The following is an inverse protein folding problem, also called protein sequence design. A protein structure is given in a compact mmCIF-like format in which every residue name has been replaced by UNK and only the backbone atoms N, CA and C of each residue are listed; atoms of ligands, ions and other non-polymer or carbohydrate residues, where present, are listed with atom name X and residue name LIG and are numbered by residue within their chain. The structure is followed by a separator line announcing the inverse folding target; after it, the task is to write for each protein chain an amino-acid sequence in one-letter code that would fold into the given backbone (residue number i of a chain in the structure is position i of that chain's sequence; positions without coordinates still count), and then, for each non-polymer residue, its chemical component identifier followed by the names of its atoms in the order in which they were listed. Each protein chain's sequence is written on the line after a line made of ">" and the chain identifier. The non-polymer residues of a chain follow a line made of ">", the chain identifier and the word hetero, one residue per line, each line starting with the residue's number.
data_IF_785765085019
#
_entry.id   IF_785765085019
#
_cell.length_a   1.000
_cell.length_b   1.000
_cell.length_c   1.000
_cell.angle_alpha   90.00
_cell.angle_beta   90.00
_cell.angle_gamma   90.00
#
_symmetry.space_group_name_H-M   'P 1'
#
loop_
_entity.id
_entity.type
_entity.pdbx_description
1 polymer ?
#
# COMPACT_ATOMS: atom_id res chain seq x y z
N UNK A 1 -2.06 3.97 22.52
CA UNK A 1 -0.51 3.27 23.07
C UNK A 1 -0.74 2.17 22.24
N UNK A 2 -1.88 1.50 22.28
CA UNK A 2 -1.67 0.04 21.63
C UNK A 2 -1.36 0.41 20.19
N UNK A 3 -2.39 0.94 19.67
CA UNK A 3 -2.35 0.78 18.11
C UNK A 3 -0.87 1.95 17.63
N UNK A 4 -0.57 2.78 18.17
CA UNK A 4 1.02 3.36 17.57
C UNK A 4 2.18 1.98 17.53
N UNK A 5 1.87 1.59 18.91
CA UNK A 5 3.00 0.28 18.95
C UNK A 5 2.62 -0.99 17.97
N UNK A 6 1.45 -1.02 17.39
CA UNK A 6 0.83 -2.14 16.44
C UNK A 6 1.42 -1.77 14.80
N UNK A 7 1.47 -0.47 14.25
CA UNK A 7 1.46 0.31 13.02
C UNK A 7 3.17 0.09 13.56
N UNK A 8 4.20 0.56 14.27
CA UNK A 8 5.39 0.71 14.07
C UNK A 8 5.72 -0.61 14.26
N UNK A 9 5.54 -1.28 14.92
CA UNK A 9 5.54 -3.33 14.83
C UNK A 9 5.58 -3.38 13.55
N UNK A 10 4.26 -2.98 12.44
CA UNK A 10 3.60 -3.39 11.34
C UNK A 10 4.72 -3.09 10.19
N UNK A 11 5.00 -1.73 10.05
CA UNK A 11 6.26 -0.75 9.60
C UNK A 11 7.25 -1.82 9.53
N UNK A 12 8.08 -1.99 10.60
CA UNK A 12 9.23 -2.51 11.30
C UNK A 12 9.49 -3.65 10.73
N UNK A 13 8.58 -4.76 10.97
CA UNK A 13 8.27 -5.90 10.04
C UNK A 13 8.23 -5.76 8.81
N UNK A 14 7.48 -5.24 8.41
CA UNK A 14 8.14 -4.98 6.71
C UNK A 14 9.07 -4.88 6.29
N UNK A 15 9.83 -3.48 6.13
CA UNK A 15 11.17 -3.17 6.31
C UNK A 15 12.25 -4.02 6.42
N UNK A 16 12.07 -4.73 7.65
CA UNK A 16 13.19 -6.06 8.48
C UNK A 16 13.00 -7.13 6.83
N UNK A 17 11.53 -7.66 6.65
CA UNK A 17 11.14 -8.49 5.64
C UNK A 17 12.42 -8.29 4.22
N UNK A 18 12.26 -6.81 3.78
CA UNK A 18 13.04 -6.28 2.92
C UNK A 18 14.10 -6.46 3.15
N UNK A 19 14.39 -6.07 4.24
CA UNK A 19 16.54 -6.48 4.64
C UNK A 19 16.71 -8.01 4.64
N UNK A 20 15.65 -8.59 4.83
CA UNK A 20 16.01 -10.47 4.41
C UNK A 20 16.10 -10.68 3.27
N UNK A 21 15.05 -10.17 2.64
CA UNK A 21 15.60 -10.35 1.08
C UNK A 21 16.70 -10.20 0.33
N UNK A 22 17.80 -8.79 0.77
CA UNK A 22 18.90 -8.69 1.16
C UNK A 22 19.74 -9.60 1.10
N UNK A 23 19.59 -9.77 2.51
CA UNK A 23 20.34 -10.80 3.31
C UNK A 23 20.34 -12.09 2.45
N UNK A 24 19.30 -12.68 1.96
CA UNK A 24 19.40 -14.00 1.57
C UNK A 24 20.21 -14.17 0.49
N UNK A 25 19.89 -13.57 -0.52
CA UNK A 25 20.43 -13.43 -1.80
C UNK A 25 21.81 -12.80 -1.96
N UNK A 26 22.02 -11.44 -1.58
CA UNK A 26 23.28 -11.73 -1.16
C UNK A 26 24.33 -13.15 -0.55
N UNK A 27 24.04 -13.58 0.61
CA UNK A 27 24.22 -15.12 1.26
C UNK A 27 24.73 -15.88 -0.12
N UNK A 28 23.72 -16.05 -0.35
CA UNK A 28 23.14 -17.29 -2.03
C UNK A 28 24.25 -16.57 -3.05
N UNK A 29 24.40 -15.26 -3.14
CA UNK A 29 25.62 -14.62 -4.16
C UNK A 29 27.41 -14.81 -3.81
N UNK A 30 27.64 -15.73 -2.32
CA UNK A 30 28.56 -15.67 -1.95
C UNK A 30 29.30 -14.13 -1.29
N UNK A 31 28.28 -13.22 -1.04
CA UNK A 31 29.05 -12.13 -0.56
C UNK A 31 28.37 -12.33 1.22
N UNK A 32 29.89 -11.16 1.52
CA UNK A 32 29.95 -11.78 3.30
C UNK A 32 28.77 -10.80 3.76
N UNK A 33 28.47 -11.08 4.50
CA UNK A 33 27.59 -10.27 5.52
C UNK A 33 28.07 -10.10 6.64
N UNK A 34 28.19 -8.60 7.26
CA UNK A 34 29.02 -8.03 8.08
C UNK A 34 28.05 -8.02 9.30
N UNK A 35 27.11 -7.70 9.40
CA UNK A 35 26.00 -7.15 10.50
C UNK A 35 23.95 -7.26 9.48
N UNK A 36 23.99 -8.13 10.24
CA UNK A 36 22.29 -7.80 10.18
C UNK A 36 21.54 -7.24 11.50
N UNK A 37 20.78 -5.83 11.37
CA UNK A 37 20.16 -5.73 12.28
C UNK A 37 18.94 -5.46 12.50
N UNK A 38 17.98 -5.93 13.36
CA UNK A 38 16.55 -5.29 13.44
C UNK A 38 16.81 -4.15 14.56
N UNK A 39 16.14 -3.14 13.69
CA UNK A 39 16.47 -1.66 14.35
C UNK A 39 17.57 -1.23 13.75
N UNK A 40 17.55 0.47 14.61
CA UNK A 40 18.75 1.29 14.03
C UNK A 40 19.52 1.35 15.72
N UNK A 41 20.17 2.41 15.23
CA UNK A 41 20.97 3.19 16.19
C UNK A 41 21.92 2.19 17.70
N UNK A 42 22.05 2.26 19.03
CA UNK A 42 22.93 1.25 19.51
C UNK A 42 22.39 -0.23 19.86
N UNK A 43 23.28 -1.04 19.69
CA UNK A 43 22.88 -2.27 20.41
C UNK A 43 22.05 -2.58 21.18
N UNK A 44 21.38 -3.28 21.64
CA UNK A 44 20.91 -3.80 22.83
C UNK A 44 21.67 -4.71 23.33
N UNK A 45 21.26 -5.74 22.39
CA UNK A 45 21.95 -7.58 22.47
C UNK A 45 22.51 -7.74 21.37
N UNK A 46 23.15 -8.59 20.57
CA UNK A 46 23.82 -9.52 19.89
C UNK A 46 24.37 -10.60 20.04
N UNK A 47 24.57 -11.81 18.68
CA UNK A 47 25.36 -12.62 18.63
C UNK A 47 26.30 -12.50 17.39
N UNK A 48 27.04 -12.95 17.66
CA UNK A 48 27.60 -13.66 16.40
C UNK A 48 27.50 -14.77 15.79
N UNK A 49 27.20 -15.34 14.51
CA UNK A 49 27.03 -16.38 13.96
C UNK A 49 27.57 -17.00 12.43
N UNK A 50 28.30 -17.91 12.09
CA UNK A 50 28.66 -18.13 10.59
C UNK A 50 29.67 -16.96 9.98
N UNK A 51 29.86 -15.91 10.79
CA UNK A 51 30.77 -14.23 10.25
C UNK A 51 30.10 -13.63 10.30
N UNK A 52 28.75 -13.82 10.64
CA UNK A 52 27.72 -12.27 10.77
C UNK A 52 27.12 -12.44 12.39
N UNK A 53 27.69 -10.63 12.44
CA UNK A 53 27.03 -10.15 13.89
C UNK A 53 25.34 -9.51 13.16
N UNK A 54 24.52 -10.51 14.41
CA UNK A 54 23.63 -10.46 14.27
C UNK A 54 22.79 -9.64 15.75
N UNK A 55 22.07 -8.07 15.61
CA UNK A 55 21.77 -7.55 16.39
C UNK A 55 20.32 -7.01 16.31
N UNK A 56 19.85 -6.98 17.58
CA UNK A 56 18.86 -6.32 18.05
C UNK A 56 19.19 -4.79 18.59
N UNK A 57 18.66 -3.08 17.91
CA UNK A 57 19.01 -2.22 18.27
C UNK A 57 17.81 -1.25 19.08
N UNK A 58 18.14 -0.01 19.40
CA UNK A 58 16.65 0.97 20.32
C UNK A 58 16.20 0.96 19.09
N UNK A 59 15.87 1.43 17.89
CA UNK A 59 14.68 2.00 17.47
C UNK A 59 13.99 1.03 16.44
N UNK A 60 13.17 0.12 16.74
CA UNK A 60 12.69 -1.01 16.14
C UNK A 60 11.86 -0.77 14.94
N UNK A 61 12.52 0.59 14.13
CA UNK A 61 11.69 0.56 13.01
C UNK A 61 12.34 0.22 11.91
N UNK A 62 12.12 -0.99 11.73
CA UNK A 62 12.89 -1.45 10.58
C UNK A 62 14.26 -2.62 10.76
N UNK A 63 15.45 -2.26 9.93
CA UNK A 63 16.39 -3.23 10.45
C UNK A 63 17.38 -2.65 9.08
N UNK A 64 18.75 -2.99 8.76
CA UNK A 64 19.70 -2.63 8.01
C UNK A 64 20.69 -4.47 8.08
N UNK A 65 20.90 -4.33 6.48
CA UNK A 65 22.33 -5.25 6.12
C UNK A 65 23.60 -4.50 5.97
N UNK A 66 24.39 -5.00 6.36
CA UNK A 66 25.76 -4.16 6.00
C UNK A 66 26.71 -5.29 5.40
N UNK A 67 26.90 -5.32 4.52
CA UNK A 67 27.52 -6.18 2.91
C UNK A 67 29.15 -5.79 3.37
N UNK A 68 30.42 -6.83 3.46
CA UNK A 68 31.35 -6.52 3.01
C UNK A 68 31.76 -5.62 1.87
N UNK A 69 33.16 -4.79 1.71
CA UNK A 69 33.09 -4.54 0.70
C UNK A 69 31.83 -3.64 0.04
N UNK A 70 31.00 -3.13 0.62
CA UNK A 70 29.82 -2.19 0.49
C UNK A 70 30.19 -0.51 0.28
N UNK A 71 31.29 -0.41 1.27
CA UNK A 71 31.42 1.41 1.19
C UNK A 71 32.68 1.09 0.25
N UNK A 72 32.99 1.91 -0.72
CA UNK A 72 34.93 2.03 -0.96
C UNK A 72 35.63 1.86 -0.37
N UNK A 73 35.59 2.54 0.96
CA UNK A 73 36.61 3.20 2.01
C UNK A 73 36.77 1.54 2.92
N UNK A 74 35.83 1.00 2.77
CA UNK A 74 36.13 -0.80 3.07
C UNK A 74 36.30 -2.06 2.45
N UNK A 75 36.86 -1.55 0.82
CA UNK A 75 36.93 -2.34 -0.11
C UNK A 75 38.69 -3.14 0.09
N UNK A 76 38.82 -4.51 0.29
CA UNK A 76 40.12 -4.71 0.16
C UNK A 76 40.34 -6.16 -1.51
N UNK A 77 39.37 -5.70 -2.05
CA UNK A 77 39.24 -6.31 -3.27
C UNK A 77 38.85 -8.34 -3.07
N UNK A 78 38.57 -8.26 -2.17
CA UNK A 78 38.41 -9.93 -1.64
C UNK A 78 37.06 -10.29 -2.60
N UNK A 79 37.25 -11.65 -2.97
CA UNK A 79 36.26 -12.29 -3.92
C UNK A 79 34.82 -12.31 -3.50
N UNK A 80 34.33 -11.93 -1.88
CA UNK A 80 33.39 -12.29 -1.19
C UNK A 80 32.70 -11.13 -0.77
N UNK A 81 33.43 -9.80 -1.45
CA UNK A 81 32.50 -8.80 -1.40
C UNK A 81 31.97 -8.39 -2.20
N UNK A 82 30.81 -7.38 -1.69
CA UNK A 82 29.31 -6.76 -2.53
C UNK A 82 30.07 -6.28 -4.52
N UNK A 83 31.13 -4.79 -4.15
CA UNK A 83 31.48 -4.38 -4.93
C UNK A 83 32.78 -5.10 -6.02
N UNK A 84 33.11 -6.73 -5.60
CA UNK A 84 33.71 -7.02 -5.98
C UNK A 84 33.06 -8.26 -7.07
N UNK A 85 31.85 -8.26 -6.80
CA UNK A 85 30.73 -9.45 -7.50
C UNK A 85 30.48 -8.17 -9.00
N UNK A 86 30.32 -9.15 -10.23
CA UNK A 86 29.19 -8.59 -11.37
C UNK A 86 28.04 -7.85 -11.32
N UNK A 87 28.18 -6.51 -12.26
CA UNK A 87 26.85 -5.62 -11.85
C UNK A 87 26.01 -6.82 -11.89
N UNK A 88 25.04 -7.77 -12.30
CA UNK A 88 24.19 -8.58 -12.35
C UNK A 88 23.72 -9.52 -10.91
N UNK A 89 24.95 -9.86 -10.28
CA UNK A 89 24.73 -10.15 -9.17
C UNK A 89 24.39 -9.25 -7.96
N UNK A 90 24.82 -8.08 -8.07
CA UNK A 90 25.09 -7.02 -7.38
C UNK A 90 23.36 -6.81 -7.67
N UNK A 91 22.91 -6.63 -8.87
CA UNK A 91 21.50 -5.72 -9.06
C UNK A 91 20.47 -7.25 -8.94
N UNK A 92 20.99 -8.24 -8.75
CA UNK A 92 19.88 -9.67 -7.99
C UNK A 92 19.93 -9.21 -6.66
N UNK A 93 21.04 -8.99 -5.97
CA UNK A 93 21.00 -8.47 -4.32
C UNK A 93 20.23 -7.40 -4.10
N UNK A 94 20.05 -6.23 -4.71
CA UNK A 94 19.81 -5.15 -4.31
C UNK A 94 17.85 -5.53 -4.99
N UNK A 95 17.87 -6.06 -5.91
CA UNK A 95 16.61 -5.94 -6.67
C UNK A 95 15.58 -7.08 -5.27
N UNK A 96 16.34 -7.99 -4.55
CA UNK A 96 15.68 -9.15 -3.63
C UNK A 96 14.86 -8.50 -2.55
N UNK A 97 15.30 -6.79 -2.08
CA UNK A 97 14.50 -6.44 -1.00
C UNK A 97 12.92 -6.38 -1.51
N UNK A 98 12.81 -5.00 -2.55
CA UNK A 98 11.95 -5.60 -3.36
C UNK A 98 10.92 -6.23 -3.73
N UNK A 99 11.39 -7.10 -4.31
CA UNK A 99 10.85 -8.87 -4.49
C UNK A 99 10.00 -9.22 -3.64
N UNK A 100 11.17 -9.21 -2.33
CA UNK A 100 10.09 -10.03 -1.42
C UNK A 100 9.33 -9.18 -0.72
N UNK A 101 9.44 -7.89 -0.80
CA UNK A 101 8.02 -7.15 -0.20
C UNK A 101 6.83 -7.36 -1.44
N UNK A 102 7.36 -7.81 -2.71
CA UNK A 102 6.03 -7.58 -3.73
C UNK A 102 5.36 -9.22 -3.24
N UNK A 103 6.62 -10.00 -2.95
CA UNK A 103 5.78 -11.67 -2.79
C UNK A 103 5.25 -11.60 -1.31
N UNK A 104 5.77 -11.11 -0.50
CA UNK A 104 4.46 -10.73 1.12
C UNK A 104 3.37 -10.01 0.60
N UNK A 105 3.02 -9.01 -0.06
CA UNK A 105 1.97 -8.24 -0.92
C UNK A 105 0.87 -9.49 -1.73
N UNK A 106 1.47 -10.43 -1.99
CA UNK A 106 0.73 -11.62 -2.68
C UNK A 106 0.49 -12.69 -1.83
N UNK A 107 1.04 -12.91 -0.72
CA UNK A 107 0.79 -13.89 0.04
C UNK A 107 0.07 -13.33 1.21
N UNK A 108 -0.46 -12.01 1.86
CA UNK A 108 -1.07 -11.46 2.31
C UNK A 108 -2.45 -11.33 1.95
N UNK A 109 -2.74 -11.26 0.87
CA UNK A 109 -3.70 -10.71 -0.09
C UNK A 109 -4.51 -12.04 -0.42
N UNK A 110 -3.78 -13.21 -1.02
CA UNK A 110 -4.34 -14.66 -0.73
C UNK A 110 -4.80 -14.91 0.35
N UNK A 111 -3.94 -14.58 1.49
CA UNK A 111 -4.44 -15.15 2.67
C UNK A 111 -5.73 -14.48 3.41
N UNK A 112 -5.40 -13.19 2.66
CA UNK A 112 -7.18 -12.28 3.09
C UNK A 112 -8.60 -13.07 2.77
N UNK A 113 -8.22 -13.02 1.40
CA UNK A 113 -9.35 -13.95 0.38
C UNK A 113 -9.73 -15.22 1.11
N UNK A 114 -9.09 -16.17 2.01
CA UNK A 114 -9.03 -17.61 2.42
C UNK A 114 -9.69 -17.12 3.47
N UNK A 115 -9.22 -16.28 4.44
CA UNK A 115 -9.71 -16.03 5.86
C UNK A 115 -10.73 -15.37 5.92
N UNK A 116 -11.29 -14.52 4.62
CA UNK A 116 -12.22 -13.84 4.67
C UNK A 116 -11.91 -12.18 5.10
N UNK A 117 -12.47 -11.33 4.30
CA UNK A 117 -12.52 -9.76 4.60
C UNK A 117 -13.66 -9.01 4.70
N UNK A 118 -14.60 -8.48 5.75
CA UNK A 118 -15.56 -7.74 5.47
C UNK A 118 -15.63 -6.94 4.18
N UNK A 119 -16.97 -6.85 3.79
CA UNK A 119 -17.19 -6.03 2.48
C UNK A 119 -18.29 -5.60 3.17
N UNK A 120 -18.74 -4.62 2.19
CA UNK A 120 -19.97 -3.55 2.75
C UNK A 120 -21.10 -4.55 1.93
N UNK A 121 -22.11 -4.60 2.43
CA UNK A 121 -23.27 -5.49 1.75
C UNK A 121 -24.42 -4.09 1.32
N UNK A 122 -24.42 -4.72 0.02
CA UNK A 122 -25.40 -3.58 -1.06
C UNK A 122 -26.79 -3.61 -0.37
N UNK A 123 -26.99 -3.05 1.29
CA UNK A 123 -27.98 -2.67 1.80
C UNK A 123 -28.01 -0.63 1.85
N UNK A 124 -29.15 -0.21 1.88
CA UNK A 124 -29.43 0.93 1.49
C UNK A 124 -29.80 0.96 3.01
N UNK A 125 -28.76 2.32 3.66
CA UNK A 125 -28.45 2.65 4.96
C UNK A 125 -29.34 4.51 5.01
N UNK A 126 -29.55 5.02 3.83
CA UNK A 126 -30.14 6.69 3.23
C UNK A 126 -30.35 6.55 2.04
N UNK A 127 -31.48 7.24 1.74
CA UNK A 127 -31.74 7.58 0.48
C UNK A 127 -32.04 9.21 0.31
N UNK A 128 -31.01 9.69 -0.47
CA UNK A 128 -31.30 10.98 -1.11
C UNK A 128 -33.11 11.60 -1.88
N UNK A 129 -33.34 12.73 -1.07
CA UNK A 129 -34.15 13.61 -1.59
C UNK A 129 -33.94 14.19 -2.99
N UNK A 130 -35.13 13.66 -3.83
CA UNK A 130 -34.75 14.68 -5.57
C UNK A 130 -33.73 13.87 -6.00
N UNK A 131 -33.39 12.28 -5.54
CA UNK A 131 -32.91 11.51 -6.53
C UNK A 131 -33.63 10.69 -6.92
N UNK A 132 -33.10 9.84 -8.36
CA UNK A 132 -33.91 8.27 -8.87
C UNK A 132 -34.29 7.28 -8.21
N UNK A 133 -33.52 7.62 -6.61
CA UNK A 133 -33.93 6.16 -5.68
C UNK A 133 -35.29 6.41 -5.27
N UNK A 134 -35.15 7.98 -4.60
CA UNK A 134 -36.29 8.11 -3.91
C UNK A 134 -37.63 8.38 -4.80
N UNK A 135 -37.26 8.82 -6.16
CA UNK A 135 -38.42 8.84 -7.08
C UNK A 135 -39.30 7.33 -7.41
N UNK A 136 -37.83 6.26 -7.16
CA UNK A 136 -38.27 4.94 -7.36
C UNK A 136 -38.86 4.13 -6.73
N UNK A 137 -39.46 4.84 -5.22
CA UNK A 137 -39.70 4.15 -3.91
C UNK A 137 -38.93 2.88 -3.41
N UNK A 138 -37.07 3.38 -3.41
CA UNK A 138 -36.14 2.45 -2.76
C UNK A 138 -36.08 3.71 -1.49
N UNK A 139 -36.50 2.13 -0.27
CA UNK A 139 -35.93 2.98 1.32
C UNK A 139 -35.04 2.15 2.01
N UNK A 140 -34.90 2.80 2.84
CA UNK A 140 -33.67 2.08 4.29
C UNK A 140 -34.14 0.96 4.84
N UNK A 141 -32.99 0.29 4.63
CA UNK A 141 -33.05 -1.09 4.65
C UNK A 141 -33.12 -2.22 3.65
N UNK A 142 -33.93 -1.25 2.60
CA UNK A 142 -33.39 -2.34 1.12
C UNK A 142 -32.59 -2.95 1.09
N UNK A 143 -32.21 -4.26 0.70
CA UNK A 143 -31.12 -4.85 0.45
C UNK A 143 -31.04 -5.14 -1.50
N UNK A 144 -30.33 -4.86 -1.56
CA UNK A 144 -30.25 -4.74 -3.64
C UNK A 144 -29.68 -6.10 -4.08
N UNK A 145 -30.37 -7.23 -4.34
CA UNK A 145 -29.85 -8.27 -4.74
C UNK A 145 -29.12 -8.62 -6.25
N UNK A 146 -29.84 -8.35 -7.08
CA UNK A 146 -29.13 -7.68 -8.98
C UNK A 146 -29.37 -6.53 -9.19
N UNK A 147 -28.66 -6.27 -10.30
CA UNK A 147 -28.55 -5.65 -11.05
C UNK A 147 -29.05 -5.87 -12.52
N UNK A 148 -29.89 -5.19 -13.29
CA UNK A 148 -30.29 -5.97 -14.75
C UNK A 148 -30.12 -7.42 -14.61
N UNK A 149 -30.47 -8.32 -13.94
CA UNK A 149 -30.54 -9.83 -13.33
C UNK A 149 -28.90 -10.23 -13.10
N UNK A 150 -27.81 -9.18 -12.78
CA UNK A 150 -26.46 -9.31 -12.28
C UNK A 150 -26.81 -9.77 -11.09
N UNK A 151 -26.41 -10.29 -10.08
CA UNK A 151 -26.58 -10.83 -8.90
C UNK A 151 -25.18 -9.99 -8.11
N UNK A 152 -25.78 -9.10 -7.24
CA UNK A 152 -24.38 -7.75 -6.38
C UNK A 152 -24.38 -8.53 -5.32
N UNK A 153 -23.17 -9.30 -4.74
CA UNK A 153 -23.27 -9.32 -3.50
C UNK A 153 -22.38 -8.50 -2.69
N UNK A 154 -21.86 -7.43 -3.16
CA UNK A 154 -21.20 -6.07 -2.30
C UNK A 154 -21.88 -5.23 -2.69
N UNK A 155 -21.68 -4.07 -2.29
CA UNK A 155 -21.68 -2.59 -2.42
C UNK A 155 -21.28 -1.71 -3.66
N UNK A 156 -19.91 -2.48 -3.70
CA UNK A 156 -18.83 -2.24 -4.70
C UNK A 156 -19.34 -2.79 -5.93
N UNK A 157 -19.33 -3.66 -5.57
CA UNK A 157 -20.20 -4.94 -7.39
C UNK A 157 -21.62 -3.88 -7.72
N UNK A 158 -22.31 -3.54 -6.98
CA UNK A 158 -23.45 -3.08 -7.48
C UNK A 158 -23.36 -1.33 -8.15
N UNK A 159 -22.60 -0.42 -7.26
CA UNK A 159 -22.08 0.26 -7.57
C UNK A 159 -21.45 0.63 -8.73
N UNK A 160 -20.41 -0.18 -9.22
CA UNK A 160 -20.25 -0.51 -10.75
C UNK A 160 -20.86 -0.63 -11.24
N UNK A 161 -21.89 -1.15 -11.59
CA UNK A 161 -23.01 -1.51 -12.54
C UNK A 161 -24.29 -0.14 -12.62
N UNK A 162 -24.56 0.16 -11.66
CA UNK A 162 -25.00 1.69 -12.05
C UNK A 162 -24.18 2.78 -12.24
N UNK A 163 -23.04 2.78 -11.97
CA UNK A 163 -22.27 4.17 -12.31
C UNK A 163 -21.90 3.98 -13.96
N UNK A 164 -22.09 2.30 -14.14
CA UNK A 164 -21.57 2.32 -15.96
C UNK A 164 -23.07 3.11 -17.03
N UNK A 165 -24.05 3.00 -16.15
CA UNK A 165 -25.20 2.74 -16.48
C UNK A 165 -25.86 4.26 -16.79
N UNK A 166 -25.24 5.28 -16.97
CA UNK A 166 -25.43 6.77 -16.65
C UNK A 166 -26.58 7.12 -17.76
N UNK A 167 -27.91 7.27 -17.22
CA UNK A 167 -28.82 7.91 -17.97
C UNK A 167 -29.60 6.55 -19.13
N UNK A 168 -29.35 5.50 -18.69
CA UNK A 168 -29.91 3.94 -18.63
C UNK A 168 -31.08 3.32 -18.11
N UNK A 169 -32.10 3.24 -18.18
CA UNK A 169 -33.17 2.36 -17.22
C UNK A 169 -32.56 1.15 -16.90
N UNK A 170 -32.32 0.73 -15.68
CA UNK A 170 -32.54 -0.14 -15.02
C UNK A 170 -32.99 -1.15 -14.06
N UNK A 171 -32.93 -2.58 -14.20
CA UNK A 171 -33.99 -3.07 -12.93
C UNK A 171 -33.37 -3.77 -12.01
N UNK A 172 -33.67 -3.10 -11.12
CA UNK A 172 -32.88 -3.36 -9.36
C UNK A 172 -34.03 -4.51 -8.89
N UNK A 173 -33.56 -6.01 -8.52
CA UNK A 173 -33.91 -6.58 -7.69
C UNK A 173 -33.88 -6.28 -6.43
N UNK A 174 -34.84 -6.15 -5.24
CA UNK A 174 -34.37 -5.62 -3.72
C UNK A 174 -34.96 -6.53 -3.00
N UNK A 175 -34.68 -7.12 -2.11
CA UNK A 175 -35.36 -7.80 -0.89
C UNK A 175 -35.70 -6.72 0.11
N UNK A 176 -37.05 -6.43 0.08
CA UNK A 176 -37.45 -5.83 1.44
C UNK A 176 -38.12 -6.53 2.76
N UNK A 177 -38.24 -6.19 4.12
CA UNK A 177 -38.30 -7.51 4.66
C UNK A 177 -38.47 -8.93 4.31
N UNK A 178 -39.69 -9.29 3.89
CA UNK A 178 -39.66 -11.12 3.71
C UNK A 178 -40.48 -11.07 2.33
N UNK A 179 -40.41 -9.76 1.50
CA UNK A 179 -40.57 -10.03 0.00
C UNK A 179 -39.35 -9.46 -0.75
N UNK A 180 -39.41 -10.25 -2.26
CA UNK A 180 -38.42 -9.35 -3.03
C UNK A 180 -39.48 -8.66 -3.99
N UNK A 181 -38.79 -7.36 -4.50
CA UNK A 181 -39.29 -6.14 -4.98
C UNK A 181 -39.16 -5.91 -6.56
N UNK A 182 -39.15 -5.60 -7.42
CA UNK A 182 -38.25 -5.28 -8.50
C UNK A 182 -38.96 -3.57 -8.67
N UNK A 183 -37.74 -2.86 -9.12
CA UNK A 183 -37.72 -1.32 -8.69
C UNK A 183 -36.45 -0.97 -9.96
N UNK A 184 -37.54 -0.31 -10.94
CA UNK A 184 -37.09 0.07 -12.07
C UNK A 184 -36.78 1.70 -12.28
N UNK A 185 -35.57 2.32 -12.15
CA UNK A 185 -35.28 3.21 -12.25
C UNK A 185 -34.11 3.62 -13.11
N UNK A 186 -34.13 5.29 -13.58
CA UNK A 186 -33.09 5.46 -14.42
C UNK A 186 -31.20 6.54 -13.71
N UNK A 187 -30.63 6.28 -13.52
CA UNK A 187 -29.54 6.56 -13.00
C UNK A 187 -29.35 8.38 -13.58
N UNK A 188 -29.08 8.99 -12.74
CA UNK A 188 -28.93 10.37 -13.28
C UNK A 188 -27.43 10.66 -13.77
N UNK A 189 -26.84 11.20 -14.88
CA UNK A 189 -25.60 11.24 -15.24
C UNK A 189 -25.26 12.11 -14.47
N UNK A 190 -23.60 12.13 -13.78
CA UNK A 190 -23.39 13.30 -13.07
C UNK A 190 -21.65 13.31 -13.46
N UNK A 191 -21.32 14.33 -13.90
CA UNK A 191 -19.84 14.51 -14.14
C UNK A 191 -19.18 14.69 -13.18
N UNK A 192 -18.34 13.47 -12.85
CA UNK A 192 -17.27 13.70 -11.43
C UNK A 192 -15.66 13.73 -12.17
N UNK A 193 -14.41 13.86 -11.19
CA UNK A 193 -13.75 13.84 -11.10
C UNK A 193 -13.26 12.60 -10.52
N UNK A 194 -12.67 11.27 -11.42
CA UNK A 194 -11.78 10.15 -11.01
C UNK A 194 -10.84 10.50 -9.78
N UNK A 195 -10.63 9.35 -8.68
CA UNK A 195 -9.74 9.89 -7.92
C UNK A 195 -8.00 10.17 -8.37
N UNK A 196 -7.78 10.35 -10.01
CA UNK A 196 -6.90 10.54 -10.65
C UNK A 196 -7.07 11.34 -11.05
N UNK A 197 -7.57 12.69 -11.18
CA UNK A 197 -8.26 13.97 -11.69
C UNK A 197 -8.71 13.69 -12.88
N UNK A 198 -9.26 12.78 -13.56
CA UNK A 198 -9.94 12.49 -14.75
C UNK A 198 -11.36 12.57 -14.35
N UNK A 199 -11.68 13.39 -15.83
CA UNK A 199 -13.08 13.56 -15.91
C UNK A 199 -14.09 12.41 -16.26
N UNK A 200 -14.80 11.98 -15.57
CA UNK A 200 -15.48 10.65 -15.94
C UNK A 200 -17.25 10.93 -15.63
N UNK A 201 -18.21 10.84 -16.70
CA UNK A 201 -19.25 10.16 -16.33
C UNK A 201 -19.77 9.47 -15.77
N UNK A 202 -20.64 9.73 -15.02
CA UNK A 202 -21.52 8.36 -13.83
C UNK A 202 -22.54 8.47 -13.75
N UNK A 203 -23.11 7.29 -13.32
CA UNK A 203 -24.86 7.03 -12.72
C UNK A 203 -24.53 6.93 -11.16
N UNK A 204 -25.73 8.17 -11.20
CA UNK A 204 -25.74 7.75 -9.54
C UNK A 204 -27.41 7.89 -10.09
N UNK A 205 -27.97 6.92 -8.50
CA UNK A 205 -29.23 6.62 -7.78
C UNK A 205 -29.58 7.74 -6.59
N UNK A 206 -28.62 7.60 -6.01
CA UNK A 206 -29.15 9.21 -4.54
C UNK A 206 -28.87 7.90 -3.11
N UNK A 207 -28.18 7.02 -3.24
CA UNK A 207 -28.28 6.05 -1.78
C UNK A 207 -27.20 5.88 -1.13
N UNK A 208 -27.23 5.65 0.14
CA UNK A 208 -26.04 5.42 0.65
C UNK A 208 -25.95 3.97 1.63
N UNK A 209 -24.77 3.65 1.97
CA UNK A 209 -24.68 2.50 2.32
C UNK A 209 -25.26 2.28 4.11
N UNK A 210 -25.71 0.83 4.62
CA UNK A 210 -26.14 0.82 5.81
C UNK A 210 -25.25 0.72 6.93
N UNK A 211 -24.03 0.66 6.53
CA UNK A 211 -22.44 -0.08 6.92
C UNK A 211 -22.78 -1.24 7.62
N UNK A 212 -23.84 -1.91 7.11
CA UNK A 212 -23.92 -3.83 7.54
C UNK A 212 -23.04 -4.09 6.66
N UNK A 213 -21.88 -5.17 7.05
CA UNK A 213 -20.71 -6.32 6.44
C UNK A 213 -21.07 -7.50 6.77
N UNK A 214 -20.65 -7.93 5.80
CA UNK A 214 -20.51 -9.48 5.77
C UNK A 214 -19.25 -10.09 5.55
N UNK A 215 -18.43 -11.12 5.89
CA UNK A 215 -17.38 -11.91 5.61
C UNK A 215 -17.15 -12.61 4.68
N UNK A 216 -16.77 -12.27 3.39
CA UNK A 216 -16.54 -12.84 1.85
C UNK A 216 -15.23 -14.19 1.99
N UNK A 217 -15.33 -15.08 2.08
CA UNK A 217 -14.32 -16.11 1.48
C UNK A 217 -14.29 -16.81 0.46
N UNK A 218 -13.63 -17.22 0.34
CA UNK A 218 -13.22 -18.04 -1.17
C UNK A 218 -12.19 -19.44 -0.93
N UNK A 219 -12.49 -20.04 -2.11
CA UNK A 219 -11.76 -21.27 -1.70
C UNK A 219 -9.87 -21.15 -1.89
N UNK A 220 -9.05 -21.44 -1.47
CA UNK A 220 -7.93 -21.46 -2.01
C UNK A 220 -7.36 -21.10 -3.76
N UNK A 221 -7.71 -22.21 -4.31
CA UNK A 221 -7.84 -21.81 -5.54
C UNK A 221 -8.34 -20.61 -6.60
N UNK A 222 -9.21 -19.96 -6.01
CA UNK A 222 -9.78 -19.25 -6.60
C UNK A 222 -9.52 -17.97 -6.14
N UNK A 223 -8.96 -17.94 -4.47
CA UNK A 223 -7.89 -16.81 -3.81
C UNK A 223 -6.86 -16.92 -4.75
N UNK A 224 -6.21 -17.54 -5.91
CA UNK A 224 -5.03 -17.06 -6.61
C UNK A 224 -5.58 -15.72 -7.30
N UNK A 225 -6.50 -16.61 -8.34
CA UNK A 225 -7.13 -15.98 -9.01
C UNK A 225 -7.47 -14.14 -8.57
N UNK A 226 -8.14 -14.17 -7.56
CA UNK A 226 -8.83 -12.94 -7.00
C UNK A 226 -7.42 -11.99 -6.92
N UNK A 227 -6.44 -12.70 -5.70
CA UNK A 227 -5.26 -12.04 -5.61
C UNK A 227 -4.48 -11.54 -6.79
N UNK A 228 -3.99 -12.09 -7.83
CA UNK A 228 -3.45 -11.69 -9.23
C UNK A 228 -3.99 -10.79 -9.73
N UNK A 229 -5.31 -10.57 -9.62
CA UNK A 229 -6.04 -9.66 -10.43
C UNK A 229 -6.16 -7.86 -9.51
N UNK A 230 -6.74 -8.54 -7.92
CA UNK A 230 -6.03 -7.36 -7.36
C UNK A 230 -5.09 -6.71 -7.23
N UNK A 231 -4.14 -7.48 -6.81
CA UNK A 231 -2.70 -6.96 -7.01
C UNK A 231 -2.39 -6.51 -8.61
N UNK A 232 -2.26 -6.28 -9.50
CA UNK A 232 -2.57 -5.77 -10.38
C UNK A 232 -3.35 -4.63 -10.92
N UNK A 233 -4.51 -4.58 -10.56
CA UNK A 233 -5.10 -3.56 -10.79
C UNK A 233 -4.66 -2.88 -9.33
N UNK A 234 -4.07 -2.76 -7.94
CA UNK A 234 -3.24 -2.24 -7.24
C UNK A 234 -2.37 -1.25 -7.56
N UNK A 235 -1.16 -2.09 -8.55
CA UNK A 235 -0.04 -1.81 -9.18
C UNK A 235 -0.31 -0.73 -10.03
N UNK A 236 -1.66 -0.83 -10.85
CA UNK A 236 -2.10 0.25 -11.92
C UNK A 236 -1.98 0.91 -11.42
N UNK A 237 -2.98 1.15 -10.59
CA UNK A 237 -3.35 2.67 -9.78
C UNK A 237 -2.69 3.28 -8.97
N UNK A 238 -0.99 2.68 -8.34
CA UNK A 238 -0.61 3.17 -7.81
C UNK A 238 0.76 4.48 -8.80
N UNK A 239 0.49 3.36 -9.98
CA UNK A 239 1.70 3.79 -11.30
C UNK A 239 0.83 5.37 -11.60
N UNK A 240 -1.08 5.01 -11.67
CA UNK A 240 -1.55 6.18 -12.38
C UNK A 240 -1.72 7.28 -10.87
N UNK A 241 -1.75 6.93 -9.92
CA UNK A 241 -1.58 8.26 -8.86
C UNK A 241 -0.31 9.03 -8.58
N UNK A 242 0.63 8.26 -8.95
CA UNK A 242 2.05 9.03 -9.21
C UNK A 242 2.34 9.64 -10.38
N UNK A 243 1.95 9.05 -11.49
CA UNK A 243 1.74 9.85 -12.69
C UNK A 243 0.78 11.06 -12.27
N UNK A 244 0.06 11.00 -12.06
CA UNK A 244 -1.21 12.50 -11.66
C UNK A 244 -1.08 13.10 -10.94
N UNK A 245 0.17 13.08 -10.15
CA UNK A 245 0.82 13.96 -9.01
C UNK A 245 1.81 14.70 -9.76
N UNK A 246 2.92 14.29 -10.12
CA UNK A 246 3.79 14.43 -11.32
C UNK A 246 3.21 15.16 -12.51
N UNK A 247 2.06 15.05 -13.56
CA UNK A 247 1.84 16.14 -14.20
C UNK A 247 0.45 17.05 -13.67
N UNK A 248 0.20 17.18 -12.43
CA UNK A 248 -0.66 17.94 -11.45
C UNK A 248 -2.41 17.90 -11.25
N UNK A 249 -2.03 16.53 -11.97
CA UNK A 249 -3.88 16.57 -12.41
C UNK A 249 -4.40 15.89 -10.58
N UNK A 250 -4.00 15.49 -9.67
CA UNK A 250 -4.20 16.06 -8.11
C UNK A 250 -2.82 16.19 -7.29
N UNK A 251 -3.59 16.75 -6.33
CA UNK A 251 -2.80 17.08 -5.11
C UNK A 251 -2.17 16.12 -4.17
N UNK A 252 -1.04 16.45 -4.23
CA UNK A 252 -0.01 15.71 -3.22
C UNK A 252 -0.57 15.86 -1.86
N UNK A 253 -1.05 16.82 -1.47
CA UNK A 253 -1.41 17.36 -0.28
C UNK A 253 -3.04 16.32 0.41
N UNK A 254 -3.73 16.59 -0.68
CA UNK A 254 -4.91 15.21 -0.51
C UNK A 254 -4.86 13.90 -0.55
N UNK A 255 -3.72 13.36 -1.27
CA UNK A 255 -3.80 12.19 -1.94
C UNK A 255 -2.63 11.13 -1.11
N UNK A 256 -1.43 12.07 -0.70
CA UNK A 256 -0.71 11.17 0.20
C UNK A 256 -1.19 11.07 1.60
N UNK A 257 -1.04 9.93 2.23
CA UNK A 257 -1.23 9.88 3.58
C UNK A 257 -0.25 9.12 4.43
N UNK A 258 0.38 10.22 5.38
CA UNK A 258 1.44 10.16 5.99
C UNK A 258 1.59 9.19 7.40
N UNK A 259 2.52 9.06 8.61
CA UNK A 259 2.75 8.58 8.97
C UNK A 259 1.67 8.35 10.27
N UNK A 260 1.09 9.52 10.66
CA UNK A 260 -0.24 9.64 11.23
C UNK A 260 -0.88 9.11 10.75
N UNK A 261 -1.59 9.30 9.64
CA UNK A 261 -2.61 8.49 9.10
C UNK A 261 -2.45 7.26 8.94
N UNK A 262 -1.34 6.77 9.00
CA UNK A 262 -0.86 5.46 8.47
C UNK A 262 -1.24 4.76 10.28
N UNK A 263 -1.16 5.43 10.99
CA UNK A 263 -1.28 4.81 12.71
C UNK A 263 -2.68 4.73 12.62
N UNK A 264 -3.75 5.54 12.37
CA UNK A 264 -5.21 5.46 12.56
C UNK A 264 -5.65 4.38 11.55
N UNK A 265 -5.47 4.08 9.99
CA UNK A 265 -5.40 3.19 9.14
C UNK A 265 -5.36 1.72 9.69
N UNK A 266 -3.88 1.79 10.61
CA UNK A 266 -3.84 0.26 11.87
C UNK A 266 -4.75 -0.06 12.32
N UNK A 267 -4.56 1.29 13.44
CA UNK A 267 -5.82 0.87 14.72
C UNK A 267 -7.19 0.51 14.23
N UNK A 268 -7.91 0.68 13.33
CA UNK A 268 -8.94 0.51 12.69
C UNK A 268 -8.89 -0.61 12.41
N UNK A 269 -8.02 -1.01 11.28
CA UNK A 269 -8.01 -2.39 10.71
C UNK A 269 -7.95 -3.43 11.93
N UNK A 270 -6.51 -3.17 13.40
CA UNK A 270 -6.41 -4.17 14.06
C UNK A 270 -8.10 -4.35 15.00
N UNK A 271 -8.77 -3.30 14.81
CA UNK A 271 -9.98 -3.63 15.69
C UNK A 271 -11.59 -4.39 14.64
N UNK A 272 -10.91 -4.03 13.23
CA UNK A 272 -11.78 -4.75 12.50
C UNK A 272 -11.63 -6.52 12.45
N UNK A 273 -10.30 -6.91 12.84
CA UNK A 273 -10.00 -8.12 13.05
C UNK A 273 -8.52 -8.26 12.28
N UNK A 274 -8.51 -9.52 12.05
CA UNK A 274 -7.07 -10.36 11.35
C UNK A 274 -7.35 -9.70 9.77
N UNK A 275 -8.06 -10.08 9.19
CA UNK A 275 -8.73 -9.59 7.22
C UNK A 275 -8.00 -8.32 7.17
N UNK A 276 -8.58 -7.46 8.04
CA UNK A 276 -8.55 -5.96 7.52
C UNK A 276 -6.91 -5.31 7.90
N UNK A 277 -6.38 -6.47 8.74
CA UNK A 277 -5.19 -6.04 9.37
C UNK A 277 -4.20 -6.72 8.07
N UNK A 278 -3.87 -8.05 7.67
CA UNK A 278 -3.84 -8.62 6.44
C UNK A 278 -3.41 -7.65 5.25
N UNK A 279 -4.91 -7.13 4.76
CA UNK A 279 -5.27 -6.32 3.65
C UNK A 279 -4.26 -5.16 3.58
N UNK A 280 -4.02 -4.66 5.28
CA UNK A 280 -2.97 -3.84 5.23
C UNK A 280 -1.68 -4.27 4.91
N UNK A 281 -1.45 -5.06 5.40
CA UNK A 281 -0.20 -5.40 5.21
C UNK A 281 0.14 -5.74 3.90
N UNK A 282 -0.66 -6.04 2.47
CA UNK A 282 -0.45 -6.59 1.56
C UNK A 282 -0.51 -5.18 0.89
N UNK A 283 -1.54 -4.15 1.28
CA UNK A 283 -1.11 -2.59 0.81
C UNK A 283 0.36 -2.18 0.94
N UNK A 284 0.79 -1.92 1.89
CA UNK A 284 1.75 -1.38 2.66
C UNK A 284 3.28 -2.03 2.20
N UNK A 285 2.81 -3.62 1.85
CA UNK A 285 4.22 -4.72 0.97
C UNK A 285 4.07 -3.99 -0.36
N UNK A 286 3.24 -4.30 -0.47
CA UNK A 286 2.99 -3.48 -2.61
C UNK A 286 3.70 -2.08 -2.66
N UNK A 287 3.54 -1.25 -1.65
CA UNK A 287 3.55 0.22 -2.08
C UNK A 287 5.43 0.66 -1.64
N UNK A 288 5.76 -0.55 -0.22
CA UNK A 288 7.40 -0.15 -0.09
C UNK A 288 7.81 -0.93 -1.44
N UNK A 289 7.50 -2.45 -2.16
CA UNK A 289 7.88 -2.30 -3.39
C UNK A 289 7.88 -1.72 -4.60
N UNK A 290 6.79 -1.28 -4.96
CA UNK A 290 7.06 0.30 -5.75
C UNK A 290 7.45 1.11 -5.46
N UNK A 291 7.76 1.39 -4.54
CA UNK A 291 8.41 2.24 -4.39
C UNK A 291 9.94 2.64 -4.05
N UNK A 292 10.50 1.53 -4.11
CA UNK A 292 11.62 1.14 -3.83
C UNK A 292 12.40 0.75 -5.01
N UNK A 293 11.75 0.38 -5.93
CA UNK A 293 11.96 0.43 -7.25
C UNK A 293 12.27 1.46 -8.02
N UNK A 294 11.39 3.07 -7.81
CA UNK A 294 11.35 4.07 -8.31
C UNK A 294 13.29 4.11 -7.93
N UNK A 295 13.84 4.70 -9.16
CA UNK A 295 15.32 5.22 -9.52
C UNK A 295 15.14 6.41 -8.90
N UNK A 296 15.14 6.83 -7.53
CA UNK A 296 15.17 7.67 -6.19
C UNK A 296 16.77 7.39 -5.43
N UNK A 297 17.81 7.68 -5.80
CA UNK A 297 19.15 7.76 -5.02
C UNK A 297 19.11 7.04 -3.77
N UNK A 298 18.57 7.13 -3.00
CA UNK A 298 18.51 7.16 -1.40
C UNK A 298 17.83 5.60 -1.34
N UNK A 299 17.02 5.32 -2.54
CA UNK A 299 15.91 3.66 -2.55
C UNK A 299 17.14 2.89 -3.49
N UNK A 300 16.78 1.49 -3.41
CA UNK A 300 17.10 0.59 -3.93
C UNK A 300 17.40 0.65 -5.46
N UNK A 301 16.01 1.16 -5.87
CA UNK A 301 15.34 1.61 -7.71
C UNK A 301 17.01 2.66 -7.91
N UNK A 302 17.33 3.57 -6.81
CA UNK A 302 18.39 4.16 -7.33
C UNK A 302 19.64 3.49 -7.81
N UNK A 303 20.12 2.26 -6.89
CA UNK A 303 21.23 1.59 -6.92
C UNK A 303 20.92 0.87 -7.85
N UNK A 304 19.75 0.31 -8.66
CA UNK A 304 19.58 -0.27 -9.88
C UNK A 304 19.85 0.39 -11.02
N UNK A 305 19.52 1.91 -10.66
CA UNK A 305 19.67 2.61 -11.63
C UNK A 305 20.81 2.82 -12.12
N UNK A 306 22.50 3.28 -10.69
CA UNK A 306 23.67 3.09 -11.28
C UNK A 306 24.04 1.99 -11.64
N UNK A 307 23.78 0.68 -11.17
CA UNK A 307 23.97 -0.53 -12.01
C UNK A 307 23.83 -0.36 -13.43
N UNK A 308 22.77 -0.09 -13.76
CA UNK A 308 22.04 -0.43 -14.89
C UNK A 308 23.20 0.74 -16.26
N UNK A 309 23.17 2.33 -15.43
CA UNK A 309 24.48 3.32 -15.99
C UNK A 309 25.95 2.28 -16.13
N UNK A 310 26.25 1.46 -15.22
CA UNK A 310 27.56 1.10 -15.22
C UNK A 310 27.60 0.02 -15.86
N UNK A 311 26.39 -1.11 -16.44
CA UNK A 311 26.32 -1.82 -17.73
C UNK A 311 26.28 -1.50 -18.48
N UNK A 312 25.95 -0.26 -19.48
CA UNK A 312 25.91 0.20 -20.57
C UNK A 312 27.11 1.32 -20.60
N UNK A 313 27.78 1.64 -19.97
CA UNK A 313 28.98 2.48 -20.14
C UNK A 313 30.26 1.76 -19.98
N UNK A 314 29.81 0.41 -19.21
CA UNK A 314 31.27 -0.13 -18.94
C UNK A 314 32.29 -0.19 -17.94
N UNK A 315 31.49 1.22 -17.38
CA UNK A 315 32.43 1.41 -15.67
C UNK A 315 31.51 2.34 -15.27
N UNK A 316 31.73 1.89 -13.43
CA UNK A 316 30.70 2.38 -12.82
C UNK A 316 30.79 4.18 -12.51
N UNK A 317 29.78 4.53 -12.09
CA UNK A 317 29.48 6.05 -11.92
C UNK A 317 30.01 6.42 -10.33
N UNK A 318 31.03 7.81 -10.75
CA UNK A 318 31.60 8.42 -9.67
C UNK A 318 31.33 8.16 -8.44
N UNK A 319 31.98 8.13 -7.31
CA UNK A 319 31.50 8.25 -5.97
C UNK A 319 30.89 9.60 -5.67
N UNK A 320 31.52 10.52 -6.20
CA UNK A 320 30.87 11.55 -5.39
C UNK A 320 29.27 12.02 -6.57
N UNK A 321 29.51 11.62 -7.57
CA UNK A 321 27.99 11.64 -7.89
C UNK A 321 26.37 10.72 -7.72
N UNK A 322 26.99 9.52 -6.65
CA UNK A 322 26.14 8.70 -6.09
C UNK A 322 25.93 9.35 -4.88
N UNK A 323 26.84 10.30 -4.49
CA UNK A 323 26.95 10.44 -2.99
C UNK A 323 26.07 11.35 -3.13
N UNK A 324 26.42 12.99 -4.10
CA UNK A 324 25.52 13.93 -4.24
C UNK A 324 24.15 13.91 -4.42
N UNK A 325 23.55 12.62 -5.19
CA UNK A 325 22.23 13.07 -5.52
C UNK A 325 21.62 11.89 -4.70
N UNK A 326 22.24 11.07 -3.52
CA UNK A 326 21.65 10.65 -2.46
C UNK A 326 21.54 11.30 -1.13
N UNK A 327 22.80 12.37 -1.12
CA UNK A 327 21.96 13.41 -0.21
C UNK A 327 21.16 14.74 -1.07
N UNK A 328 21.03 15.04 -2.47
CA UNK A 328 19.91 15.91 -2.27
C UNK A 328 18.85 15.24 -2.60
N UNK A 329 18.77 13.64 -2.98
CA UNK A 329 17.37 12.84 -2.58
C UNK A 329 16.62 13.16 -0.93
N UNK A 330 17.87 12.68 -0.17
CA UNK A 330 17.40 11.98 1.14
C UNK A 330 16.86 13.93 1.52
N UNK A 331 17.31 14.99 1.07
CA UNK A 331 16.78 16.56 1.15
C UNK A 331 15.57 16.45 1.07
N UNK A 332 15.14 15.75 -0.06
CA UNK A 332 13.92 16.18 -1.27
C UNK A 332 13.19 15.26 -0.19
N UNK A 333 13.15 13.90 0.32
CA UNK A 333 12.61 13.31 0.59
C UNK A 333 12.25 13.48 2.19
N UNK A 334 13.12 13.82 3.01
CA UNK A 334 12.75 14.39 4.38
C UNK A 334 11.55 15.42 4.10
N UNK A 335 12.04 16.62 3.03
CA UNK A 335 11.03 17.81 3.06
C UNK A 335 9.83 17.60 2.94
N UNK A 336 9.20 16.34 1.77
CA UNK A 336 8.28 15.64 1.63
C UNK A 336 7.47 15.18 2.97
N UNK A 337 8.36 14.17 3.36
CA UNK A 337 7.97 13.64 4.94
C UNK A 337 7.48 14.94 5.71
N UNK A 338 8.07 15.95 6.00
CA UNK A 338 7.89 17.24 7.17
C UNK A 338 6.64 17.68 6.67
N UNK A 339 6.87 17.78 4.85
CA UNK A 339 5.31 18.37 4.43
C UNK A 339 3.98 17.52 4.47
N UNK A 340 3.65 16.04 4.27
CA UNK A 340 2.91 14.81 5.01
C UNK A 340 3.04 15.38 6.31
N UNK A 341 3.93 15.22 7.17
CA UNK A 341 3.64 15.23 8.52
C UNK A 341 2.65 16.20 9.06
N UNK A 342 2.78 17.71 8.22
CA UNK A 342 2.14 18.72 8.81
C UNK A 342 1.21 18.73 8.09
N UNK A 343 0.78 18.25 7.02
CA UNK A 343 -1.03 17.88 6.47
C UNK A 343 -1.77 17.29 7.04
N UNK A 344 -1.00 15.90 7.54
CA UNK A 344 -1.77 14.87 8.54
C UNK A 344 -2.03 15.64 9.82
N UNK A 345 -1.37 16.50 10.73
CA UNK A 345 -1.62 17.11 11.62
C UNK A 345 -3.22 17.95 11.56
N UNK A 346 -2.93 18.50 10.28
CA UNK A 346 -4.21 19.68 9.80
C UNK A 346 -5.39 18.98 9.75
N UNK A 347 -5.13 17.76 9.18
CA UNK A 347 -5.99 16.58 8.28
C UNK A 347 -6.91 15.96 9.51
N UNK A 348 -6.19 15.48 10.79
CA UNK A 348 -7.11 14.84 11.68
C UNK A 348 -7.15 15.96 13.14
N UNK A 349 -7.07 16.84 12.96
CA UNK A 349 -7.72 17.98 13.95
C UNK A 349 -6.88 17.57 14.53
N UNK A 350 -5.40 17.46 15.08
CA UNK A 350 -4.18 16.99 16.27
C UNK A 350 -3.97 18.40 17.32
N UNK A 351 -4.39 19.21 16.71
CA UNK A 351 -3.59 20.77 17.26
C UNK A 351 -5.32 20.86 18.24
N UNK A 352 -6.14 20.74 17.72
CA UNK A 352 -7.68 21.09 18.21
C UNK A 352 -7.97 20.03 19.26
N UNK A 353 -7.56 18.86 18.84
CA UNK A 353 -7.53 17.44 20.51
C UNK A 353 -6.61 18.02 21.88
N UNK A 354 -5.27 17.92 20.91
CA UNK A 354 -4.29 18.78 22.21
C UNK A 354 -4.66 20.04 23.15
N UNK A 355 -5.08 21.09 22.15
CA UNK A 355 -5.71 21.94 22.61
C UNK A 355 -6.64 21.98 23.91
N UNK A 356 -7.95 21.15 23.56
CA UNK A 356 -9.02 20.19 24.16
C UNK A 356 -8.57 19.55 25.38
N UNK A 357 -7.32 18.77 25.05
CA UNK A 357 -6.48 18.03 26.43
C UNK A 357 -6.11 19.19 27.34
N UNK A 358 -5.51 20.30 27.20
CA UNK A 358 -4.58 20.48 27.82
C UNK A 358 -5.68 22.13 28.15
N UNK A 359 -6.58 22.36 28.08
CA UNK A 359 -7.87 23.19 28.38
C UNK A 359 -8.68 22.58 29.69
N UNK A 360 -8.72 21.25 29.75
CA UNK A 360 -8.85 20.46 30.35
C UNK A 360 -8.14 20.21 32.09
#
# INVERSE_FOLDING_TARGET
>A
MVAALASVLLLGVLILVHELGHFVVARWCGVRIVRFSIGFGRKIVGWTRGGTEYWLSWIPLGGYVKMAGEQHGERTQAPDEYLSKPVGTRAAIVAAGPFVNYLVALVSLWTVFVVGYPELLPEVGRVLEDMPASAAGLQEGDRILAVDGTSVPTWEAMTELIHASAGKPMRLRVARADAEVDVTLTPARKDITDPFGRPKSVGLIGIGPSGAFNTFRVGPIEAIGRTVHQHNEWVGQTLLALWSMVTGRISVRESVTGPIGLLVLTSEAASMGIGPLLYLIALFSLSLAIFNVFPIPILDGGHLFFLLLEKLRGSPVSLNIQERAAQVSFVLLMTMVLFVCVNDVSRFGIVDRVMEWMGR
#
